data_IF_258158149117
#
_entry.id   IF_258158149117
#
_cell.length_a   1.000
_cell.length_b   1.000
_cell.length_c   1.000
_cell.angle_alpha   90.00
_cell.angle_beta   90.00
_cell.angle_gamma   90.00
#
_symmetry.space_group_name_H-M   'P 1'
#
loop_
_entity.id
_entity.type
_entity.pdbx_description
1 polymer ?
#
# COMPACT_ATOMS: atom_id res chain seq x y z
N UNK A 1 16.24 2.11 68.11
CA UNK A 1 15.76 1.08 67.04
C UNK A 1 13.91 0.92 67.15
N UNK A 2 13.24 1.42 67.80
CA UNK A 2 11.94 1.36 68.10
C UNK A 2 10.87 2.17 67.58
N UNK A 3 11.65 3.58 66.74
CA UNK A 3 10.60 4.36 66.15
C UNK A 3 10.72 4.18 64.68
N UNK A 4 11.43 3.24 63.99
CA UNK A 4 11.43 2.98 62.63
C UNK A 4 10.74 2.06 62.00
N UNK A 5 10.80 0.93 62.97
CA UNK A 5 9.37 -0.27 62.74
C UNK A 5 7.57 0.17 62.57
N UNK A 6 7.75 1.16 63.27
CA UNK A 6 6.10 1.65 63.38
C UNK A 6 6.03 2.33 61.94
N UNK A 7 6.93 2.83 61.03
CA UNK A 7 6.73 3.39 59.93
C UNK A 7 6.61 2.83 58.75
N UNK A 8 7.27 1.59 59.07
CA UNK A 8 7.45 0.54 58.14
C UNK A 8 6.31 -0.43 58.28
N UNK A 9 5.61 -0.39 59.64
CA UNK A 9 4.20 -1.30 59.20
C UNK A 9 2.77 0.14 58.52
N UNK A 10 2.71 1.11 58.55
CA UNK A 10 1.85 2.10 57.95
C UNK A 10 2.12 1.84 56.40
N UNK A 11 3.23 1.48 56.24
CA UNK A 11 3.54 1.73 54.60
C UNK A 11 3.25 -0.34 53.62
N UNK A 12 3.22 -0.78 54.56
CA UNK A 12 2.80 -2.15 54.26
C UNK A 12 1.47 -2.25 53.75
N UNK A 13 0.91 -1.33 54.33
CA UNK A 13 -0.93 -1.69 54.25
C UNK A 13 -1.79 -0.86 53.25
N UNK A 14 -0.74 0.04 52.27
CA UNK A 14 -1.51 0.56 51.13
C UNK A 14 -1.04 -0.39 49.76
N UNK A 15 -0.53 -1.29 49.57
CA UNK A 15 -0.73 -2.06 48.41
C UNK A 15 -2.17 -2.35 48.36
N UNK A 16 -3.17 -1.42 47.86
CA UNK A 16 -4.24 -1.60 46.98
C UNK A 16 -4.20 -2.35 45.86
N UNK A 17 -4.37 -3.61 45.98
CA UNK A 17 -4.42 -4.57 44.77
C UNK A 17 -5.67 -4.08 44.12
N UNK A 18 -5.96 -3.15 43.28
CA UNK A 18 -6.92 -2.21 42.55
C UNK A 18 -8.23 -3.76 42.30
N UNK A 19 -8.75 -3.88 43.06
CA UNK A 19 -9.34 -5.03 42.83
C UNK A 19 -10.34 -5.24 41.43
N UNK A 20 -9.74 -5.85 40.57
CA UNK A 20 -10.05 -5.93 38.97
C UNK A 20 -11.95 -6.42 39.39
N UNK A 21 -12.51 -5.36 38.79
CA UNK A 21 -14.09 -5.17 39.07
C UNK A 21 -14.47 -6.21 37.55
N UNK A 22 -14.88 -7.73 37.56
CA UNK A 22 -15.37 -8.10 36.33
C UNK A 22 -16.54 -7.33 35.74
N UNK A 23 -16.44 -7.14 34.60
CA UNK A 23 -17.87 -6.41 33.72
C UNK A 23 -18.80 -6.97 32.69
N UNK A 24 -18.09 -8.56 32.86
CA UNK A 24 -18.83 -9.67 31.72
C UNK A 24 -18.49 -10.31 31.68
N UNK A 25 -18.28 -11.47 30.74
CA UNK A 25 -18.07 -12.44 30.34
C UNK A 25 -17.58 -12.47 28.89
N UNK A 26 -16.66 -13.12 28.51
CA UNK A 26 -15.73 -13.42 26.95
C UNK A 26 -15.91 -14.60 26.67
N UNK A 27 -16.48 -14.78 25.86
CA UNK A 27 -16.60 -16.19 24.84
C UNK A 27 -16.10 -16.32 23.88
N UNK A 28 -15.02 -17.66 23.04
CA UNK A 28 -14.80 -17.49 22.02
C UNK A 28 -15.64 -18.69 21.12
N UNK A 29 -16.96 -19.43 21.40
CA UNK A 29 -18.03 -19.48 21.06
C UNK A 29 -19.22 -19.50 21.97
N UNK A 30 -19.95 -18.55 20.71
CA UNK A 30 -21.11 -18.07 21.16
C UNK A 30 -22.05 -18.20 19.90
N UNK A 31 -23.57 -18.24 19.89
CA UNK A 31 -24.23 -18.31 18.77
C UNK A 31 -24.37 -17.19 17.89
N UNK A 32 -24.22 -16.18 19.09
CA UNK A 32 -24.17 -14.61 18.26
C UNK A 32 -22.81 -14.47 17.34
N UNK A 33 -21.86 -14.84 17.48
CA UNK A 33 -20.26 -14.79 16.57
C UNK A 33 -21.14 -15.58 15.19
N UNK A 34 -21.69 -16.95 15.52
CA UNK A 34 -22.24 -17.66 14.35
C UNK A 34 -22.71 -16.79 13.52
N UNK A 35 -24.14 -15.95 13.86
CA UNK A 35 -25.13 -15.87 13.30
C UNK A 35 -24.30 -14.11 12.78
N UNK A 36 -23.41 -13.30 13.07
CA UNK A 36 -22.17 -12.25 12.36
C UNK A 36 -21.80 -12.74 11.30
N UNK A 37 -21.07 -14.39 11.40
CA UNK A 37 -20.24 -14.62 9.91
C UNK A 37 -21.17 -14.98 9.00
N UNK A 38 -22.03 -15.98 9.27
CA UNK A 38 -23.44 -16.23 8.79
C UNK A 38 -24.07 -15.37 7.94
N UNK A 39 -24.10 -13.69 8.63
CA UNK A 39 -24.33 -12.40 7.35
C UNK A 39 -23.66 -12.12 7.28
N UNK A 40 -22.38 -11.87 6.98
CA UNK A 40 -20.90 -11.70 6.43
C UNK A 40 -21.30 -12.45 5.19
N UNK A 41 -21.04 -13.82 5.62
CA UNK A 41 -20.70 -15.04 4.20
C UNK A 41 -22.52 -14.35 3.14
N UNK A 42 -23.26 -14.43 4.00
CA UNK A 42 -24.39 -13.96 2.81
C UNK A 42 -24.10 -12.61 2.14
N UNK A 43 -23.42 -11.39 2.90
CA UNK A 43 -23.08 -10.64 2.05
C UNK A 43 -22.24 -10.35 1.09
N UNK A 44 -21.20 -11.49 1.30
CA UNK A 44 -20.02 -12.11 0.23
C UNK A 44 -21.19 -12.21 -0.99
N UNK A 45 -21.62 -13.49 -0.90
CA UNK A 45 -22.96 -14.01 -1.84
C UNK A 45 -23.61 -12.79 -2.62
N UNK A 46 -24.23 -11.76 -1.72
CA UNK A 46 -24.62 -10.51 -2.07
C UNK A 46 -26.45 -11.59 -2.43
N UNK A 47 -26.55 -12.14 -1.23
CA UNK A 47 -27.66 -12.72 -1.04
C UNK A 47 -28.98 -11.74 0.07
N UNK A 48 -29.04 -10.73 -0.72
CA UNK A 48 -29.79 -9.64 0.11
C UNK A 48 -31.15 -10.39 0.52
N UNK A 49 -31.82 -11.36 0.89
CA UNK A 49 -32.65 -11.86 1.83
C UNK A 49 -32.11 -12.40 3.01
N UNK A 50 -30.80 -13.37 2.34
CA UNK A 50 -30.39 -13.74 3.49
C UNK A 50 -30.03 -13.42 4.72
N UNK A 51 -29.02 -11.64 4.09
CA UNK A 51 -28.59 -10.72 4.95
C UNK A 51 -29.80 -10.57 5.99
N UNK A 52 -30.68 -10.12 5.26
CA UNK A 52 -31.62 -9.08 5.69
C UNK A 52 -32.48 -10.16 7.08
N UNK A 53 -32.30 -11.73 6.71
CA UNK A 53 -32.94 -12.76 7.47
C UNK A 53 -32.32 -12.43 9.14
N UNK A 54 -31.15 -12.15 9.04
CA UNK A 54 -29.91 -12.07 10.41
C UNK A 54 -29.67 -10.47 10.82
N UNK A 55 -30.53 -9.96 10.50
CA UNK A 55 -31.19 -7.97 11.29
C UNK A 55 -32.19 -8.12 11.82
N UNK A 56 -32.55 -7.04 12.36
CA UNK A 56 -33.31 -7.14 13.56
C UNK A 56 -34.29 -5.66 12.74
N UNK A 57 -35.62 -5.58 12.43
CA UNK A 57 -36.06 -4.26 11.77
C UNK A 57 -35.58 -3.16 12.25
N UNK A 58 -35.20 -2.60 13.69
CA UNK A 58 -34.75 -1.26 14.09
C UNK A 58 -33.14 -1.43 13.73
N UNK A 59 -32.53 -2.25 12.96
CA UNK A 59 -31.04 -2.34 12.22
C UNK A 59 -30.89 -1.16 11.76
N UNK A 60 -29.42 -0.43 12.27
CA UNK A 60 -28.76 0.08 12.53
C UNK A 60 -26.77 -0.04 11.86
N UNK A 61 -26.55 0.30 11.02
CA UNK A 61 -24.87 0.34 11.04
C UNK A 61 -24.01 1.90 10.62
N UNK A 62 -23.65 1.57 11.41
CA UNK A 62 -22.13 3.12 11.66
C UNK A 62 -20.58 3.40 11.18
N UNK A 63 -20.18 4.17 10.45
CA UNK A 63 -19.09 3.77 10.16
C UNK A 63 -18.06 4.27 11.97
N UNK A 64 -17.04 4.34 11.93
CA UNK A 64 -17.08 3.85 13.50
C UNK A 64 -15.45 5.10 13.69
N UNK A 65 -15.42 5.91 12.08
CA UNK A 65 -14.48 6.69 12.09
C UNK A 65 -15.00 8.27 11.85
N UNK A 66 -16.86 8.26 11.45
CA UNK A 66 -17.18 9.26 11.10
C UNK A 66 -16.92 10.90 11.93
N UNK A 67 -16.91 11.70 11.78
CA UNK A 67 -16.73 12.97 12.06
C UNK A 67 -18.29 13.87 12.35
N UNK A 68 -19.40 13.69 11.83
CA UNK A 68 -20.80 14.02 11.57
C UNK A 68 -21.16 13.60 12.83
N UNK A 69 -21.23 14.79 13.81
CA UNK A 69 -21.77 14.08 15.01
C UNK A 69 -23.18 13.95 14.98
N UNK A 70 -23.66 14.52 13.90
CA UNK A 70 -25.57 14.37 13.76
C UNK A 70 -25.57 13.01 12.77
N UNK A 71 -24.68 11.80 12.76
CA UNK A 71 -24.67 10.68 11.88
C UNK A 71 -26.02 10.01 12.53
N UNK A 72 -27.56 9.44 12.07
CA UNK A 72 -27.87 8.37 11.89
C UNK A 72 -27.37 6.69 11.75
N UNK A 73 -26.71 6.78 11.73
CA UNK A 73 -26.57 4.89 10.46
C UNK A 73 -27.16 4.96 9.54
N UNK A 74 -26.71 4.26 8.54
CA UNK A 74 -27.38 3.74 8.00
C UNK A 74 -28.17 2.60 7.78
N UNK A 75 -29.79 2.57 7.97
CA UNK A 75 -30.96 2.18 8.50
C UNK A 75 -31.12 0.83 7.25
N UNK A 76 -31.56 -0.60 7.54
CA UNK A 76 -31.64 -1.87 6.98
C UNK A 76 -31.58 -1.87 5.64
N UNK A 77 -32.54 -0.70 5.28
CA UNK A 77 -33.31 -0.80 3.81
C UNK A 77 -31.86 -0.30 2.92
N UNK A 78 -31.33 0.65 3.76
CA UNK A 78 -30.26 1.58 3.18
C UNK A 78 -28.92 0.41 2.66
N UNK A 79 -29.02 -0.40 3.89
CA UNK A 79 -27.55 -0.94 4.36
C UNK A 79 -28.16 -2.76 3.25
N UNK A 80 -28.82 -3.26 2.89
CA UNK A 80 -29.76 -4.34 2.03
C UNK A 80 -29.38 -3.41 1.12
N UNK A 81 -29.22 -2.44 0.08
CA UNK A 81 -28.95 -2.00 -1.27
C UNK A 81 -27.48 -1.92 -1.22
N UNK A 82 -26.68 -2.03 -0.12
CA UNK A 82 -24.87 -1.82 -0.20
C UNK A 82 -24.74 -3.70 -0.27
N UNK A 83 -25.70 -4.69 0.05
CA UNK A 83 -25.47 -5.65 -0.87
C UNK A 83 -25.38 -6.19 -1.83
N UNK A 84 -26.34 -5.72 -2.99
CA UNK A 84 -26.56 -5.40 -4.36
C UNK A 84 -25.15 -4.93 -4.77
N UNK A 85 -25.02 -3.42 -4.65
CA UNK A 85 -24.36 -2.40 -5.03
C UNK A 85 -22.77 -3.81 -4.74
N UNK A 86 -22.70 -4.47 -4.11
CA UNK A 86 -21.06 -4.75 -3.66
C UNK A 86 -21.14 -5.81 -5.02
N UNK A 87 -22.11 -6.86 -4.59
CA UNK A 87 -22.52 -7.66 -5.68
C UNK A 87 -22.27 -7.47 -7.25
N UNK A 88 -22.81 -5.90 -7.70
CA UNK A 88 -22.51 -5.65 -8.91
C UNK A 88 -21.61 -4.81 -9.45
N UNK A 89 -20.93 -4.52 -8.30
CA UNK A 89 -19.67 -3.57 -8.74
C UNK A 89 -18.15 -4.07 -7.98
N UNK A 90 -18.49 -5.28 -7.40
CA UNK A 90 -17.07 -5.72 -7.05
C UNK A 90 -16.60 -7.22 -7.67
N UNK A 91 -15.56 -7.10 -8.24
CA UNK A 91 -15.28 -8.53 -8.34
C UNK A 91 -14.39 -9.49 -7.60
N UNK A 92 -14.31 -10.65 -7.61
CA UNK A 92 -13.85 -11.40 -6.56
C UNK A 92 -13.71 -11.19 -4.85
N UNK A 93 -15.05 -10.70 -5.01
CA UNK A 93 -15.21 -10.11 -3.12
C UNK A 93 -15.03 -11.52 -2.18
N UNK A 94 -14.14 -11.08 -1.16
CA UNK A 94 -14.33 -11.80 0.11
C UNK A 94 -13.65 -10.86 1.03
N UNK A 95 -14.74 -11.46 2.23
CA UNK A 95 -14.33 -11.11 3.56
C UNK A 95 -14.38 -12.30 4.48
N UNK A 96 -13.07 -12.44 5.27
CA UNK A 96 -12.28 -13.16 6.04
C UNK A 96 -12.25 -12.66 6.82
N UNK A 97 -11.95 -13.41 8.18
CA UNK A 97 -11.14 -12.79 9.72
C UNK A 97 -9.72 -12.67 9.11
N UNK A 98 -9.19 -12.02 9.98
CA UNK A 98 -7.75 -11.82 9.52
C UNK A 98 -6.83 -12.58 10.26
N UNK A 99 -5.52 -12.77 10.06
CA UNK A 99 -4.73 -14.04 10.55
C UNK A 99 -4.67 -13.74 11.86
N UNK A 100 -5.08 -15.39 12.36
CA UNK A 100 -4.86 -14.51 14.22
C UNK A 100 -5.93 -14.00 14.88
N UNK A 101 -7.13 -13.46 13.96
CA UNK A 101 -8.08 -12.73 14.84
C UNK A 101 -8.90 -13.96 15.54
N UNK A 102 -9.75 -13.96 15.99
CA UNK A 102 -10.49 -14.46 16.55
C UNK A 102 -11.83 -13.60 16.95
N UNK A 103 -12.90 -13.62 16.99
CA UNK A 103 -14.26 -12.82 17.35
C UNK A 103 -14.71 -13.28 18.75
N UNK A 104 -14.49 -12.36 19.47
CA UNK A 104 -15.06 -12.74 20.98
C UNK A 104 -16.53 -12.05 20.84
N UNK A 105 -17.37 -13.05 21.92
CA UNK A 105 -19.02 -12.79 21.75
C UNK A 105 -18.78 -11.68 23.66
N UNK A 106 -18.89 -10.83 23.94
CA UNK A 106 -18.95 -10.37 25.48
C UNK A 106 -20.32 -10.08 25.80
N UNK A 107 -20.97 -10.89 26.99
CA UNK A 107 -21.88 -10.73 27.72
C UNK A 107 -21.87 -9.55 28.52
N UNK A 108 -22.58 -8.96 28.95
CA UNK A 108 -21.98 -7.53 30.20
C UNK A 108 -23.28 -7.59 30.77
N UNK A 109 -22.37 -7.29 32.52
CA UNK A 109 -23.28 -7.57 33.91
C UNK A 109 -24.41 -6.32 33.88
N UNK A 110 -24.00 -5.01 33.06
CA UNK A 110 -24.88 -3.82 33.13
C UNK A 110 -26.01 -3.88 32.54
N UNK A 111 -26.82 -3.30 33.33
CA UNK A 111 -28.17 -3.09 33.51
C UNK A 111 -28.43 -2.71 31.65
N UNK A 112 -28.34 -2.01 31.51
CA UNK A 112 -28.44 -1.61 29.93
C UNK A 112 -28.01 -2.43 29.00
N UNK A 113 -27.18 -3.09 29.32
CA UNK A 113 -26.23 -4.07 28.32
C UNK A 113 -26.94 -5.94 28.22
N UNK A 114 -27.82 -5.89 29.62
CA UNK A 114 -27.59 -7.52 29.53
C UNK A 114 -28.31 -7.97 28.85
N UNK A 115 -29.00 -7.47 28.29
CA UNK A 115 -29.79 -8.39 26.92
C UNK A 115 -29.46 -7.80 25.29
N UNK A 116 -28.21 -8.09 25.33
CA UNK A 116 -27.24 -7.36 24.05
C UNK A 116 -25.95 -8.77 23.96
N UNK A 117 -25.16 -8.93 23.21
CA UNK A 117 -24.69 -9.79 23.02
C UNK A 117 -23.88 -9.04 21.92
N UNK A 118 -22.25 -8.43 22.21
CA UNK A 118 -21.59 -7.53 21.62
C UNK A 118 -20.56 -8.67 21.10
N UNK A 119 -20.42 -8.49 19.29
CA UNK A 119 -19.35 -9.36 19.20
C UNK A 119 -18.80 -8.55 18.48
N UNK A 120 -17.35 -9.18 18.83
CA UNK A 120 -16.12 -8.25 17.82
C UNK A 120 -15.13 -9.13 16.96
N UNK A 121 -15.11 -8.49 15.66
CA UNK A 121 -14.05 -9.00 15.20
C UNK A 121 -13.17 -8.45 14.08
N UNK A 122 -11.83 -8.88 13.81
CA UNK A 122 -11.20 -8.41 12.59
C UNK A 122 -11.11 -9.18 11.47
N UNK A 123 -11.20 -8.52 10.41
CA UNK A 123 -11.81 -9.42 8.62
C UNK A 123 -10.77 -8.18 7.80
N UNK A 124 -10.15 -9.14 6.76
CA UNK A 124 -9.84 -8.80 5.84
C UNK A 124 -10.54 -8.60 4.72
N UNK A 125 -11.09 -7.32 3.57
CA UNK A 125 -11.67 -7.22 2.55
C UNK A 125 -11.00 -7.25 1.88
N UNK A 126 -11.34 -8.08 0.65
CA UNK A 126 -10.89 -7.88 -0.50
C UNK A 126 -11.81 -8.19 -1.95
N UNK A 127 -10.99 -7.41 -2.98
CA UNK A 127 -12.09 -7.46 -4.14
C UNK A 127 -11.21 -6.82 -5.15
N UNK A 128 -11.81 -6.61 -6.56
CA UNK A 128 -11.93 -5.03 -7.26
C UNK A 128 -12.68 -4.79 -8.15
N UNK A 129 -12.84 -3.39 -7.63
CA UNK A 129 -13.62 -2.86 -8.19
C UNK A 129 -13.94 -2.79 -9.98
N UNK A 130 -14.72 -2.94 -10.26
CA UNK A 130 -15.36 -3.53 -11.76
C UNK A 130 -14.92 -2.44 -12.61
N UNK A 131 -15.34 -1.41 -12.68
CA UNK A 131 -15.38 -0.14 -13.85
C UNK A 131 -13.81 0.48 -13.50
N UNK A 132 -12.95 0.64 -12.39
CA UNK A 132 -11.36 1.36 -11.91
C UNK A 132 -10.54 0.36 -11.56
N UNK A 133 -10.95 -0.86 -11.60
CA UNK A 133 -9.50 -1.69 -11.32
C UNK A 133 -9.28 -1.51 -10.04
N UNK A 134 -9.29 -0.44 -9.37
CA UNK A 134 -8.82 -0.53 -8.48
C UNK A 134 -9.10 -1.73 -7.17
N UNK A 135 -7.97 -2.65 -6.76
CA UNK A 135 -7.54 -3.07 -5.39
C UNK A 135 -8.43 -3.14 -4.73
N UNK A 136 -9.23 -3.57 -3.85
CA UNK A 136 -9.78 -3.50 -2.58
C UNK A 136 -8.86 -4.71 -1.26
N UNK A 137 -8.47 -4.12 -0.49
CA UNK A 137 -7.43 -5.26 -0.06
C UNK A 137 -7.09 -4.45 1.47
N UNK A 138 -7.82 -4.56 2.14
CA UNK A 138 -8.07 -3.76 3.50
C UNK A 138 -8.53 -4.60 4.83
N UNK A 139 -7.46 -4.38 5.84
CA UNK A 139 -8.37 -4.81 7.26
C UNK A 139 -9.41 -3.91 7.96
N UNK A 140 -10.79 -4.90 8.28
CA UNK A 140 -11.62 -4.03 8.97
C UNK A 140 -11.67 -4.59 10.59
N UNK A 141 -11.87 -3.67 11.67
CA UNK A 141 -12.74 -3.71 12.73
C UNK A 141 -13.91 -3.76 12.38
N UNK A 142 -15.05 -4.31 13.57
CA UNK A 142 -16.45 -4.76 13.38
C UNK A 142 -16.69 -4.99 14.45
N UNK A 143 -17.81 -4.14 15.12
CA UNK A 143 -18.05 -4.33 16.53
C UNK A 143 -19.93 -4.61 15.77
N UNK A 144 -20.79 -5.62 16.77
CA UNK A 144 -21.70 -6.10 16.36
C UNK A 144 -22.55 -5.68 17.75
N UNK A 145 -23.74 -5.55 17.86
CA UNK A 145 -24.70 -6.11 18.77
C UNK A 145 -26.11 -7.03 18.34
N UNK A 146 -25.57 -8.17 19.20
CA UNK A 146 -27.00 -9.24 18.71
C UNK A 146 -28.10 -9.16 20.21
N UNK A 147 -29.36 -9.21 19.83
CA UNK A 147 -30.30 -9.31 20.53
C UNK A 147 -30.55 -10.60 20.91
N UNK A 148 -31.48 -10.74 21.71
CA UNK A 148 -32.02 -12.20 22.31
C UNK A 148 -32.61 -13.24 21.65
N UNK A 149 -32.95 -12.80 20.62
CA UNK A 149 -33.71 -13.30 19.43
C UNK A 149 -32.86 -14.21 18.08
N UNK A 150 -31.40 -13.45 18.69
CA UNK A 150 -30.37 -13.48 18.01
C UNK A 150 -30.20 -13.00 16.69
N UNK A 151 -30.78 -11.78 16.54
CA UNK A 151 -31.05 -10.90 15.58
C UNK A 151 -29.82 -9.31 15.77
N UNK A 152 -29.08 -9.38 14.78
CA UNK A 152 -28.04 -8.33 14.60
C UNK A 152 -28.98 -7.07 14.80
N UNK A 153 -28.40 -6.02 16.05
CA UNK A 153 -29.42 -4.74 16.05
C UNK A 153 -28.54 -3.40 15.25
N UNK A 154 -27.45 -3.34 15.37
CA UNK A 154 -25.99 -2.54 15.36
C UNK A 154 -24.69 -3.36 14.18
N UNK A 155 -24.21 -2.93 13.60
CA UNK A 155 -22.98 -3.03 13.32
C UNK A 155 -22.06 -1.44 13.34
N UNK A 156 -20.51 -1.63 13.54
CA UNK A 156 -19.86 -0.58 13.62
C UNK A 156 -18.78 -0.84 12.71
N UNK A 157 -17.86 0.04 11.58
CA UNK A 157 -17.33 -0.31 10.78
C UNK A 157 -16.12 0.26 11.30
N UNK A 158 -14.99 0.09 11.56
CA UNK A 158 -13.56 0.83 11.66
C UNK A 158 -12.87 0.20 10.54
N UNK A 159 -12.79 1.60 9.38
CA UNK A 159 -11.39 1.14 8.09
C UNK A 159 -10.52 1.94 7.40
N UNK A 160 -9.99 1.85 6.83
CA UNK A 160 -9.25 3.39 6.12
C UNK A 160 -10.72 3.74 4.98
N UNK A 161 -10.65 4.97 4.52
CA UNK A 161 -11.02 5.67 3.66
C UNK A 161 -10.52 5.58 2.28
N UNK A 162 -9.44 5.40 2.22
CA UNK A 162 -8.32 5.29 1.40
C UNK A 162 -8.23 4.72 -0.05
N UNK A 163 -8.70 3.71 0.25
CA UNK A 163 -9.69 2.55 -0.83
C UNK A 163 -10.64 2.98 -1.77
N UNK A 164 -11.51 3.63 -0.28
CA UNK A 164 -12.70 4.12 -1.03
C UNK A 164 -12.15 5.44 -1.92
N UNK A 165 -11.37 6.12 -1.49
CA UNK A 165 -11.00 7.65 -2.21
C UNK A 165 -10.42 7.14 -3.72
N UNK A 166 -9.98 6.96 -3.50
CA UNK A 166 -8.95 6.15 -4.88
C UNK A 166 -9.79 5.47 -5.78
N UNK A 167 -10.69 4.81 -5.35
CA UNK A 167 -12.03 4.31 -6.17
C UNK A 167 -13.27 5.64 -7.06
N UNK A 168 -13.06 6.15 -6.15
CA UNK A 168 -14.25 7.28 -6.27
C UNK A 168 -13.44 8.88 -6.94
N UNK A 169 -11.73 8.72 -7.06
CA UNK A 169 -11.14 9.38 -7.77
C UNK A 169 -10.91 9.19 -9.31
N UNK A 170 -10.66 7.96 -9.55
CA UNK A 170 -10.89 6.96 -10.71
C UNK A 170 -11.59 7.12 -11.79
N UNK A 171 -13.04 7.86 -11.41
CA UNK A 171 -13.96 8.05 -11.83
C UNK A 171 -13.88 8.95 -12.90
N UNK A 172 -12.85 9.82 -12.40
CA UNK A 172 -12.25 11.33 -13.49
C UNK A 172 -11.09 11.08 -13.71
N UNK A 173 -10.91 11.57 -15.20
CA UNK A 173 -9.69 12.06 -16.02
C UNK A 173 -9.05 13.29 -14.65
N UNK A 174 -7.65 12.64 -14.54
CA UNK A 174 -7.06 13.86 -13.82
C UNK A 174 -5.58 14.06 -14.49
N UNK A 175 -5.09 15.06 -14.37
CA UNK A 175 -3.71 15.59 -15.08
C UNK A 175 -3.12 15.54 -14.16
N UNK A 176 -1.58 15.05 -14.32
CA UNK A 176 -0.23 15.51 -13.33
C UNK A 176 0.97 15.70 -13.83
N UNK A 177 0.52 17.03 -13.60
CA UNK A 177 1.63 18.09 -14.74
C UNK A 177 2.19 18.14 -16.46
N UNK A 178 3.04 18.16 -16.85
CA UNK A 178 3.19 18.34 -18.44
C UNK A 178 4.73 17.29 -18.73
N UNK A 179 4.17 17.27 -20.25
CA UNK A 179 5.37 16.18 -20.45
C UNK A 179 5.85 16.91 -21.77
N UNK A 180 7.26 17.03 -22.26
CA UNK A 180 7.93 18.10 -23.29
C UNK A 180 9.01 16.55 -23.75
N UNK A 181 8.57 16.62 -25.34
CA UNK A 181 9.49 15.63 -26.14
C UNK A 181 10.92 16.93 -27.14
N UNK A 182 10.80 18.10 -26.36
CA UNK A 182 12.12 18.91 -26.62
C UNK A 182 12.00 19.51 -25.28
N UNK A 183 13.22 19.26 -24.68
CA UNK A 183 14.07 20.24 -23.05
C UNK A 183 15.35 19.94 -22.96
N UNK A 184 15.63 21.15 -22.23
CA UNK A 184 17.03 21.13 -22.21
C UNK A 184 17.70 19.92 -21.03
N UNK A 185 17.12 19.45 -20.15
CA UNK A 185 17.04 18.01 -19.53
C UNK A 185 16.83 17.23 -19.86
N UNK A 186 16.37 16.85 -21.54
CA UNK A 186 16.01 15.76 -22.51
C UNK A 186 18.05 15.96 -22.97
N UNK A 187 17.65 17.40 -23.50
CA UNK A 187 19.43 17.95 -24.34
C UNK A 187 20.72 17.25 -23.07
N UNK A 188 20.41 17.32 -21.65
CA UNK A 188 21.19 16.74 -20.89
C UNK A 188 21.85 15.52 -20.77
N UNK A 189 20.69 14.30 -20.66
CA UNK A 189 20.88 12.96 -20.47
C UNK A 189 21.41 12.73 -22.21
N UNK A 190 20.94 13.59 -23.51
CA UNK A 190 21.65 13.11 -24.61
C UNK A 190 22.83 13.38 -24.41
N UNK A 191 23.48 14.52 -23.98
CA UNK A 191 24.88 14.51 -24.37
C UNK A 191 25.63 13.84 -23.01
N UNK A 192 24.95 13.14 -22.39
CA UNK A 192 25.76 12.75 -21.14
C UNK A 192 25.82 11.15 -21.64
N UNK A 193 24.98 10.71 -22.26
CA UNK A 193 24.83 9.12 -23.06
C UNK A 193 26.16 9.46 -23.91
N UNK A 194 25.97 9.99 -25.23
CA UNK A 194 26.90 10.52 -26.19
C UNK A 194 28.26 10.92 -25.69
N UNK A 195 28.68 11.45 -24.76
CA UNK A 195 29.95 11.50 -23.05
C UNK A 195 30.67 10.12 -23.16
N UNK A 196 29.53 9.66 -22.58
CA UNK A 196 30.09 8.36 -22.66
C UNK A 196 30.16 6.60 -23.77
N UNK A 197 29.89 7.46 -24.69
CA UNK A 197 30.02 6.59 -26.46
C UNK A 197 31.59 7.32 -26.53
N UNK A 198 31.35 7.99 -26.09
CA UNK A 198 32.73 9.38 -26.46
C UNK A 198 34.00 8.75 -25.79
N UNK A 199 34.25 7.78 -24.83
CA UNK A 199 34.45 7.83 -23.74
C UNK A 199 35.07 8.74 -22.85
N UNK A 200 34.31 10.07 -22.94
CA UNK A 200 34.35 11.52 -22.25
C UNK A 200 33.80 11.60 -20.65
N UNK A 201 34.49 10.06 -19.82
CA UNK A 201 33.91 9.87 -18.54
C UNK A 201 33.76 11.24 -17.68
N UNK A 202 35.21 12.30 -17.82
CA UNK A 202 34.83 13.16 -16.81
C UNK A 202 33.31 14.28 -17.32
N UNK A 203 33.30 14.12 -18.51
CA UNK A 203 31.79 15.10 -19.11
C UNK A 203 30.98 14.61 -18.78
N UNK A 204 30.64 12.98 -18.89
CA UNK A 204 29.56 12.17 -18.39
C UNK A 204 29.19 12.42 -16.95
N UNK A 205 29.82 12.23 -16.86
CA UNK A 205 30.10 12.20 -15.28
C UNK A 205 29.23 14.03 -14.67
N UNK A 206 30.19 14.74 -15.46
CA UNK A 206 29.64 16.61 -14.91
C UNK A 206 28.24 16.43 -15.13
N UNK A 207 26.95 15.56 -16.12
CA UNK A 207 25.69 15.93 -15.78
C UNK A 207 25.34 15.39 -14.54
N UNK A 208 25.78 15.04 -13.53
CA UNK A 208 25.04 14.43 -12.10
C UNK A 208 25.55 15.80 -11.22
N UNK A 209 24.58 15.51 -10.24
CA UNK A 209 25.21 15.71 -8.77
C UNK A 209 25.91 15.02 -8.28
N UNK A 210 26.68 15.93 -7.29
CA UNK A 210 27.89 14.89 -6.35
C UNK A 210 27.21 13.93 -5.67
N UNK A 211 26.01 14.06 -5.15
CA UNK A 211 25.33 13.24 -4.15
C UNK A 211 24.09 12.67 -4.85
N UNK A 212 24.27 12.16 -6.73
CA UNK A 212 23.56 11.67 -7.14
C UNK A 212 23.76 10.10 -6.42
N UNK A 213 22.10 9.20 -6.90
CA UNK A 213 21.98 7.50 -6.49
C UNK A 213 22.09 6.84 -7.46
N UNK A 214 22.07 5.85 -8.06
CA UNK A 214 22.14 4.58 -8.89
C UNK A 214 21.41 3.75 -8.70
N UNK A 215 20.60 3.19 -9.71
CA UNK A 215 19.72 1.70 -9.26
C UNK A 215 19.78 0.70 -10.72
N UNK A 216 20.11 -0.25 -10.22
CA UNK A 216 19.91 -1.38 -11.14
C UNK A 216 18.98 -2.35 -10.57
N UNK A 217 17.94 -2.27 -11.84
CA UNK A 217 16.67 -3.34 -11.87
C UNK A 217 17.18 -4.51 -11.81
N UNK A 218 18.07 -5.28 -12.19
CA UNK A 218 18.95 -6.25 -11.73
C UNK A 218 19.30 -7.02 -10.34
N UNK A 219 19.39 -6.09 -9.58
CA UNK A 219 19.97 -6.12 -8.23
C UNK A 219 18.65 -6.74 -7.36
N UNK A 220 19.12 -8.09 -6.57
CA UNK A 220 18.19 -8.91 -5.71
C UNK A 220 17.64 -8.15 -4.37
N UNK A 221 18.34 -7.13 -4.21
CA UNK A 221 17.87 -5.96 -3.06
C UNK A 221 16.81 -4.51 -4.34
N UNK A 222 15.79 -4.45 -4.41
CA UNK A 222 15.33 -3.37 -5.11
C UNK A 222 15.37 -2.14 -4.46
N UNK A 223 16.30 -2.16 -3.39
CA UNK A 223 16.20 -0.52 -2.39
C UNK A 223 17.59 -0.54 -2.41
N UNK A 224 18.84 -1.33 -2.90
CA UNK A 224 20.04 -1.25 -3.41
C UNK A 224 20.40 0.45 -4.19
N UNK A 225 20.59 1.13 -3.45
CA UNK A 225 21.54 2.23 -4.41
C UNK A 225 22.71 2.61 -4.39
N UNK A 226 23.39 3.00 -5.52
CA UNK A 226 25.32 2.81 -5.15
C UNK A 226 25.60 4.67 -5.38
N UNK A 227 26.41 5.10 -5.65
CA UNK A 227 26.99 6.61 -4.92
C UNK A 227 27.59 6.48 -6.09
N UNK A 228 27.52 7.66 -6.43
CA UNK A 228 28.06 8.44 -7.92
C UNK A 228 29.45 7.63 -8.24
N UNK A 229 30.36 7.26 -7.33
CA UNK A 229 32.08 6.84 -6.79
C UNK A 229 31.58 5.58 -7.37
N UNK A 230 30.63 4.40 -6.59
CA UNK A 230 30.53 3.09 -7.07
C UNK A 230 29.90 2.77 -8.23
N UNK A 231 29.38 3.97 -8.84
CA UNK A 231 28.71 3.56 -9.82
C UNK A 231 29.93 3.79 -11.01
N UNK A 232 30.76 4.71 -10.49
CA UNK A 232 32.05 5.26 -11.98
C UNK A 232 32.93 3.59 -11.11
N UNK A 233 33.40 2.76 -10.60
CA UNK A 233 33.82 1.65 -10.43
C UNK A 233 33.19 0.24 -11.27
N UNK A 234 31.57 0.55 -11.15
CA UNK A 234 31.15 -0.29 -11.76
C UNK A 234 30.80 -0.24 -13.80
N UNK A 235 30.95 1.13 -13.60
CA UNK A 235 31.34 1.12 -15.09
C UNK A 235 32.60 0.89 -15.55
N UNK A 236 33.48 1.22 -15.00
CA UNK A 236 35.11 0.87 -15.10
C UNK A 236 34.74 -0.78 -15.42
N UNK A 237 34.60 -1.40 -14.38
CA UNK A 237 34.32 -3.24 -14.74
C UNK A 237 33.06 -3.37 -15.91
N UNK A 238 32.75 -2.33 -15.85
CA UNK A 238 31.55 -2.93 -17.64
C UNK A 238 32.63 -2.78 -18.77
N UNK A 239 33.34 -1.78 -18.40
CA UNK A 239 34.11 -1.58 -19.82
C UNK A 239 35.36 -2.54 -19.74
N UNK A 240 36.06 -3.05 -18.82
CA UNK A 240 36.85 -3.83 -18.68
C UNK A 240 36.16 -5.43 -19.23
N UNK A 241 35.15 -6.19 -19.52
CA UNK A 241 34.16 -6.52 -19.82
C UNK A 241 33.92 -6.80 -21.11
N UNK A 242 33.51 -5.51 -21.71
CA UNK A 242 32.67 -5.14 -22.83
C UNK A 242 33.49 -3.94 -23.21
N UNK A 243 33.61 -3.86 -24.59
CA UNK A 243 33.75 -3.01 -25.28
C UNK A 243 32.66 -2.06 -26.07
N UNK A 244 32.46 -0.70 -25.67
CA UNK A 244 31.40 0.18 -26.10
C UNK A 244 31.64 0.46 -27.99
N UNK A 245 30.90 -0.29 -28.75
CA UNK A 245 30.59 0.32 -29.66
C UNK A 245 29.91 1.87 -30.28
N UNK A 246 28.35 1.91 -29.89
CA UNK A 246 27.46 2.51 -29.79
C UNK A 246 26.69 2.63 -29.07
N UNK A 247 25.70 3.51 -28.55
CA UNK A 247 24.54 4.06 -28.52
C UNK A 247 23.25 5.06 -28.93
N UNK A 248 22.52 3.93 -29.73
CA UNK A 248 21.52 4.76 -30.50
C UNK A 248 20.02 5.26 -29.60
N UNK A 249 19.98 5.87 -30.27
CA UNK A 249 18.67 6.44 -29.60
C UNK A 249 17.47 5.60 -30.13
N UNK A 250 16.88 5.01 -29.43
CA UNK A 250 15.07 4.56 -29.70
C UNK A 250 14.01 5.63 -29.12
N UNK A 251 13.42 6.13 -30.47
CA UNK A 251 12.37 6.98 -30.63
C UNK A 251 12.39 7.93 -30.25
N UNK A 252 11.96 8.99 -29.28
CA UNK A 252 12.30 10.52 -28.60
C UNK A 252 11.64 10.21 -27.25
N UNK A 253 13.53 10.63 -26.27
CA UNK A 253 12.79 11.39 -24.53
C UNK A 253 12.35 11.93 -24.13
N UNK A 254 11.30 11.49 -23.13
CA UNK A 254 10.25 12.72 -22.57
C UNK A 254 11.06 12.99 -21.56
N UNK A 255 10.74 13.96 -21.30
CA UNK A 255 10.70 14.82 -19.99
C UNK A 255 9.05 14.95 -19.25
N UNK A 256 8.83 14.39 -18.27
CA UNK A 256 7.77 14.72 -17.03
C UNK A 256 8.47 15.72 -16.36
N UNK A 257 7.52 16.42 -16.43
CA UNK A 257 7.20 17.67 -15.29
C UNK A 257 6.14 17.55 -14.28
N UNK A 258 6.04 16.61 -13.43
CA UNK A 258 4.74 16.67 -12.20
C UNK A 258 4.55 17.21 -11.39
N UNK A 259 3.03 17.67 -11.46
CA UNK A 259 2.61 19.19 -10.62
C UNK A 259 2.80 18.13 -9.06
N UNK A 260 2.41 16.97 -8.56
CA UNK A 260 2.94 16.33 -7.23
C UNK A 260 4.18 16.02 -6.84
N UNK A 261 4.17 16.66 -5.83
CA UNK A 261 6.02 16.88 -5.32
C UNK A 261 7.47 17.22 -5.90
N UNK A 262 6.90 18.01 -7.48
CA UNK A 262 7.56 18.82 -8.26
C UNK A 262 9.10 17.79 -8.57
N UNK A 263 8.42 16.54 -8.81
CA UNK A 263 9.45 15.82 -9.76
C UNK A 263 9.63 16.09 -11.15
N UNK A 264 10.99 16.22 -11.50
CA UNK A 264 11.83 16.17 -13.24
C UNK A 264 12.43 14.94 -13.59
N UNK A 265 11.98 14.47 -14.37
CA UNK A 265 11.50 12.97 -14.90
C UNK A 265 12.57 13.22 -16.39
N UNK A 266 13.51 12.44 -16.87
CA UNK A 266 13.24 12.34 -18.31
C UNK A 266 13.79 10.44 -18.52
N UNK A 267 12.47 10.11 -19.45
CA UNK A 267 12.24 8.81 -19.70
C UNK A 267 13.07 9.03 -21.53
N UNK A 268 14.49 8.05 -21.29
CA UNK A 268 15.24 7.90 -22.44
C UNK A 268 15.28 6.38 -22.77
N UNK A 269 15.29 6.30 -23.87
CA UNK A 269 15.54 4.54 -24.68
C UNK A 269 16.83 4.31 -25.63
N UNK A 270 17.37 3.33 -25.29
CA UNK A 270 18.51 3.63 -26.07
C UNK A 270 19.07 2.13 -26.49
N UNK A 271 19.34 1.62 -27.64
CA UNK A 271 20.31 0.22 -28.23
C UNK A 271 21.73 0.45 -28.04
N UNK A 272 22.29 0.02 -26.86
CA UNK A 272 23.41 -0.02 -26.43
C UNK A 272 24.32 -0.84 -27.08
N UNK A 273 25.59 -0.99 -28.04
CA UNK A 273 25.99 -2.07 -28.83
C UNK A 273 27.80 -2.34 -28.24
N UNK A 274 27.15 -3.58 -27.62
CA UNK A 274 28.73 -3.88 -26.94
C UNK A 274 29.33 -5.42 -27.43
N UNK A 275 30.85 -5.68 -27.92
CA UNK A 275 31.60 -6.74 -27.86
C UNK A 275 31.61 -6.99 -26.47
N UNK A 276 31.77 -8.57 -26.05
CA UNK A 276 32.06 -9.11 -25.10
C UNK A 276 33.71 -9.66 -25.58
N UNK A 277 34.82 -9.07 -24.73
CA UNK A 277 36.20 -9.18 -24.91
C UNK A 277 35.99 -11.18 -24.35
N UNK A 278 35.72 -11.61 -23.76
CA UNK A 278 35.95 -12.92 -23.43
C UNK A 278 35.67 -13.86 -23.78
N UNK A 279 34.78 -13.87 -25.35
CA UNK A 279 34.29 -14.43 -26.62
C UNK A 279 34.05 -13.55 -27.68
N UNK A 280 34.28 -12.58 -28.18
CA UNK A 280 33.95 -11.37 -29.59
C UNK A 280 32.69 -11.68 -29.43
N UNK A 281 31.60 -12.00 -28.97
CA UNK A 281 30.38 -11.57 -29.03
C UNK A 281 29.79 -10.04 -29.48
N UNK A 282 29.39 -10.05 -30.36
CA UNK A 282 28.33 -8.57 -30.68
C UNK A 282 27.12 -9.28 -29.94
N UNK A 283 26.50 -7.97 -28.93
CA UNK A 283 25.21 -7.71 -27.97
C UNK A 283 25.24 -6.60 -28.45
N UNK A 284 23.56 -6.58 -28.50
CA UNK A 284 22.98 -5.86 -28.60
C UNK A 284 21.88 -5.19 -27.68
N UNK A 285 22.29 -4.78 -26.77
CA UNK A 285 21.65 -4.23 -25.00
C UNK A 285 20.20 -3.01 -25.32
N UNK A 286 19.03 -3.56 -25.33
CA UNK A 286 18.03 -2.49 -24.98
C UNK A 286 18.35 -2.20 -23.69
N UNK A 287 18.19 -0.83 -23.43
CA UNK A 287 18.30 0.18 -21.93
C UNK A 287 17.05 0.87 -21.88
N UNK A 288 16.82 1.08 -20.77
CA UNK A 288 15.98 2.43 -20.28
C UNK A 288 16.86 2.81 -19.42
N UNK A 289 16.66 4.21 -19.42
CA UNK A 289 17.02 4.98 -18.16
C UNK A 289 15.88 6.04 -17.68
N UNK A 290 15.86 6.11 -16.50
CA UNK A 290 15.11 7.18 -15.45
C UNK A 290 15.56 7.87 -14.97
N UNK A 291 16.05 9.32 -15.24
CA UNK A 291 17.24 9.88 -14.79
C UNK A 291 15.64 11.35 -14.12
N UNK A 292 16.53 11.69 -13.23
CA UNK A 292 15.41 12.22 -11.99
C UNK A 292 16.46 13.68 -12.40
N UNK A 293 16.15 14.75 -11.82
CA UNK A 293 16.56 16.00 -12.54
C UNK A 293 16.50 17.06 -10.76
N UNK A 294 17.41 17.86 -10.16
CA UNK A 294 17.35 18.45 -9.26
C UNK A 294 16.46 20.30 -10.10
N UNK A 295 16.46 21.04 -9.50
CA UNK A 295 15.96 22.31 -9.96
C UNK A 295 17.19 23.13 -11.28
N UNK A 296 18.41 22.73 -10.67
CA UNK A 296 19.63 23.18 -11.45
C UNK A 296 19.61 22.23 -12.02
N UNK A 297 19.13 21.33 -13.23
CA UNK A 297 19.62 20.75 -13.68
C UNK A 297 20.45 19.46 -14.18
N UNK A 298 20.67 19.03 -12.93
CA UNK A 298 21.77 18.34 -12.85
C UNK A 298 20.97 16.59 -12.51
N UNK A 299 21.00 15.90 -12.83
CA UNK A 299 20.54 14.46 -12.50
C UNK A 299 21.11 14.00 -11.25
N UNK A 300 20.02 13.44 -10.60
CA UNK A 300 20.11 13.30 -8.94
C UNK A 300 19.87 12.02 -8.61
N UNK A 301 19.38 11.09 -9.65
CA UNK A 301 19.03 9.95 -9.26
C UNK A 301 18.75 9.57 -10.88
N UNK A 302 19.75 8.25 -11.29
CA UNK A 302 19.35 7.06 -12.43
C UNK A 302 19.13 5.79 -12.23
N UNK A 303 18.07 5.00 -12.53
CA UNK A 303 17.40 3.91 -12.94
C UNK A 303 18.05 3.47 -14.13
N UNK A 304 18.73 2.38 -14.30
CA UNK A 304 18.85 1.29 -15.70
C UNK A 304 17.86 0.41 -15.52
N UNK A 305 17.06 0.19 -16.70
CA UNK A 305 16.12 -1.05 -16.51
C UNK A 305 16.34 -1.61 -18.13
N UNK A 306 17.17 -2.60 -17.58
CA UNK A 306 17.81 -3.36 -19.12
C UNK A 306 17.90 -5.24 -18.46
N UNK A 307 17.88 -6.09 -19.53
CA UNK A 307 17.88 -7.59 -19.12
C UNK A 307 19.70 -7.49 -18.81
N UNK A 308 19.95 -7.81 -17.72
CA UNK A 308 21.38 -8.52 -17.39
C UNK A 308 21.52 -9.76 -18.01
N UNK A 309 21.02 -10.61 -17.98
CA UNK A 309 21.00 -11.89 -18.81
C UNK A 309 21.32 -11.80 -20.38
N UNK A 310 21.08 -10.89 -21.26
CA UNK A 310 21.86 -10.69 -22.65
C UNK A 310 23.06 -10.52 -22.07
N UNK A 311 24.12 -10.09 -21.09
CA UNK A 311 25.49 -9.88 -20.87
C UNK A 311 26.19 -11.12 -20.97
N UNK A 312 25.47 -12.21 -20.25
CA UNK A 312 25.64 -13.39 -19.78
C UNK A 312 26.92 -13.98 -20.77
N UNK A 313 27.63 -15.04 -20.31
CA UNK A 313 28.55 -15.62 -21.20
C UNK A 313 27.61 -17.11 -21.03
N UNK A 314 27.05 -17.81 -22.01
CA UNK A 314 26.68 -19.13 -22.51
C UNK A 314 27.86 -20.04 -22.39
#
# INVERSE_FOLDING_TARGET
>A
MKKCISIVLLIATCITYSQKKTNGTIYVEHPAITTVEAMTQAFVSGDENKVASYLADDFKSYSGTTTNKDDKGMDKAAFLKTVKTWKDNIDYPSIKRSKGAYPDALEYKDADQKDLVWVQTWEDVKGVQKETGVKIDRPIHRLFTVDKNNKIKMMINYSTSTVNDEINQSYADRKNGEIYNHHENINTVRKMVHAFENKDFDKAYSFYDEKATFMDINSIDIHKEYTLAEQKENDKKMFEMFELVSMDQVGYPDYLHYELDDPRIVQSWWKIRVIRKSDNKNIVLPMMFIDTFNDKGKITSEIAYYSQKILEAK
#
